data_IF_313613241572
#
_entry.id   IF_313613241572
#
_cell.length_a   1.000
_cell.length_b   1.000
_cell.length_c   1.000
_cell.angle_alpha   90.00
_cell.angle_beta   90.00
_cell.angle_gamma   90.00
#
_symmetry.space_group_name_H-M   'P 1'
#
loop_
_entity.id
_entity.type
_entity.pdbx_description
1 polymer ?
#
# COMPACT_ATOMS: atom_id res chain seq x y z
N UNK A 1 22.20 8.44 -6.30
CA UNK A 1 20.63 8.54 -6.11
C UNK A 1 20.34 8.87 -4.94
N UNK A 2 20.16 9.99 -4.06
CA UNK A 2 19.44 10.60 -2.94
C UNK A 2 18.51 9.74 -2.46
N UNK A 3 18.69 9.11 -1.01
CA UNK A 3 17.47 8.40 -0.20
C UNK A 3 16.04 9.36 -0.49
N UNK A 4 15.88 10.48 -1.06
CA UNK A 4 14.60 11.24 -0.75
C UNK A 4 13.81 10.75 -1.82
N UNK A 5 14.91 10.35 -3.16
CA UNK A 5 14.37 10.20 -4.71
C UNK A 5 13.65 9.02 -4.53
N UNK A 6 14.47 8.15 -3.59
CA UNK A 6 14.11 6.74 -3.52
C UNK A 6 12.69 6.72 -3.11
N UNK A 7 12.39 7.09 -1.75
CA UNK A 7 11.36 6.88 -1.14
C UNK A 7 10.09 8.19 -1.81
N UNK A 8 9.91 9.10 -2.09
CA UNK A 8 8.95 9.53 -3.23
C UNK A 8 8.54 8.09 -4.67
N UNK A 9 9.57 7.71 -4.79
CA UNK A 9 9.54 6.69 -6.16
C UNK A 9 8.38 5.76 -5.36
N UNK A 10 9.06 4.85 -4.05
CA UNK A 10 8.10 4.20 -3.52
C UNK A 10 6.68 4.61 -2.83
N UNK A 11 6.58 5.51 -2.16
CA UNK A 11 5.34 6.06 -2.45
C UNK A 11 4.62 6.20 -3.37
N UNK A 12 5.13 6.71 -4.59
CA UNK A 12 4.07 6.66 -6.02
C UNK A 12 3.70 5.65 -6.72
N UNK A 13 4.94 4.29 -6.40
CA UNK A 13 4.31 3.08 -7.01
C UNK A 13 3.54 2.64 -5.66
N UNK A 14 3.15 2.31 -4.56
CA UNK A 14 2.50 2.09 -3.09
C UNK A 14 1.12 2.54 -3.63
N UNK A 15 0.70 4.22 -3.88
CA UNK A 15 0.00 4.80 -4.12
C UNK A 15 -1.22 4.05 -5.28
N UNK A 16 0.13 4.26 -6.65
CA UNK A 16 -0.46 3.49 -7.55
C UNK A 16 -1.16 2.08 -7.57
N UNK A 17 -0.55 0.95 -6.96
CA UNK A 17 -0.51 -0.09 -6.42
C UNK A 17 -2.23 0.03 -5.59
N UNK A 18 -2.53 0.79 -4.78
CA UNK A 18 -3.79 0.64 -4.03
C UNK A 18 -4.88 1.13 -4.69
N UNK A 19 -4.37 2.32 -6.02
CA UNK A 19 -5.32 2.68 -6.59
C UNK A 19 -6.14 2.05 -7.77
N UNK A 20 -5.04 1.23 -8.03
CA UNK A 20 -5.13 0.04 -9.25
C UNK A 20 -6.32 -1.21 -8.52
N UNK A 21 -5.70 -1.64 -7.30
CA UNK A 21 -6.54 -2.46 -6.40
C UNK A 21 -7.54 -1.98 -5.77
N UNK A 22 -7.94 -0.22 -5.81
CA UNK A 22 -9.54 -0.22 -5.51
C UNK A 22 -10.28 -0.01 -6.40
N UNK A 23 -9.62 0.40 -7.45
CA UNK A 23 -10.43 0.88 -9.18
C UNK A 23 -11.12 -0.28 -9.63
N UNK A 24 -10.03 -1.73 -9.28
CA UNK A 24 -10.33 -3.32 -9.85
C UNK A 24 -11.65 -3.83 -8.75
N UNK A 25 -11.62 -3.78 -7.06
CA UNK A 25 -12.51 -4.15 -6.45
C UNK A 25 -13.82 -3.54 -7.07
N UNK A 26 -13.88 -1.96 -7.26
CA UNK A 26 -15.27 -1.53 -7.23
C UNK A 26 -15.90 -1.93 -9.02
N UNK A 27 -14.94 -2.14 -9.46
CA UNK A 27 -15.20 -2.32 -10.97
C UNK A 27 -15.90 -4.25 -10.88
N UNK A 28 -15.93 -4.51 -10.29
CA UNK A 28 -16.22 -6.12 -9.63
C UNK A 28 -15.43 -7.42 -10.60
N UNK A 29 -14.50 -6.75 -11.23
CA UNK A 29 -13.58 -7.62 -11.87
C UNK A 29 -12.09 -8.25 -10.93
N UNK A 30 -12.19 -8.23 -9.43
CA UNK A 30 -11.56 -8.34 -8.52
C UNK A 30 -10.85 -10.01 -8.37
N UNK A 31 -11.65 -11.06 -9.22
CA UNK A 31 -11.55 -12.44 -9.36
C UNK A 31 -10.63 -12.52 -10.20
N UNK A 32 -10.58 -11.90 -11.43
CA UNK A 32 -9.55 -11.96 -12.35
C UNK A 32 -7.93 -11.68 -12.45
N UNK A 33 -7.98 -10.17 -11.47
CA UNK A 33 -6.64 -10.10 -11.02
C UNK A 33 -6.46 -10.94 -9.67
N UNK A 34 -6.98 -11.55 -8.91
CA UNK A 34 -6.90 -12.31 -7.93
C UNK A 34 -6.05 -13.97 -8.43
N UNK A 35 -6.64 -14.42 -9.65
CA UNK A 35 -6.09 -15.38 -9.86
C UNK A 35 -4.99 -15.20 -11.04
N UNK A 36 -4.62 -13.74 -11.34
CA UNK A 36 -3.47 -13.39 -12.28
C UNK A 36 -1.81 -13.42 -10.93
N UNK A 37 -2.50 -12.92 -9.91
CA UNK A 37 -1.47 -12.62 -8.88
C UNK A 37 -1.22 -13.79 -7.73
N UNK A 38 -2.31 -14.38 -7.43
CA UNK A 38 -2.15 -15.80 -6.62
C UNK A 38 -0.69 -15.98 -6.34
N UNK A 39 -0.04 -16.75 -7.05
CA UNK A 39 1.29 -17.21 -6.74
C UNK A 39 2.44 -15.73 -6.49
N UNK A 40 2.34 -14.67 -6.54
CA UNK A 40 2.95 -13.49 -5.82
C UNK A 40 2.57 -12.96 -4.80
N UNK A 41 1.05 -13.02 -4.16
CA UNK A 41 0.54 -12.36 -3.99
C UNK A 41 0.88 -12.23 -2.50
N UNK A 42 1.46 -13.59 -1.88
CA UNK A 42 2.37 -12.84 -0.74
C UNK A 42 3.23 -12.53 -0.90
N UNK A 43 4.28 -12.68 -1.48
CA UNK A 43 5.67 -12.04 -1.53
C UNK A 43 5.25 -10.75 -1.93
N UNK A 44 4.56 -10.51 -2.77
CA UNK A 44 4.08 -8.85 -3.09
C UNK A 44 3.29 -7.87 -1.78
N UNK A 45 2.59 -9.12 -0.90
CA UNK A 45 1.97 -8.56 0.35
C UNK A 45 3.49 -8.11 1.51
N UNK A 46 4.24 -8.92 1.45
CA UNK A 46 5.45 -8.91 2.71
C UNK A 46 6.00 -7.60 1.85
N UNK A 47 6.30 -7.62 0.54
CA UNK A 47 7.10 -6.69 -0.31
C UNK A 47 6.24 -4.79 0.33
N UNK A 48 4.88 -4.82 0.04
CA UNK A 48 4.31 -4.24 0.36
C UNK A 48 4.44 -3.67 2.18
N UNK A 49 4.06 -4.43 2.69
CA UNK A 49 4.50 -4.32 4.45
C UNK A 49 5.86 -3.33 4.56
N UNK A 50 6.66 -3.79 3.89
CA UNK A 50 8.17 -3.66 4.21
C UNK A 50 8.55 -2.06 3.58
N UNK A 51 7.15 -2.10 2.69
CA UNK A 51 7.83 -0.98 1.94
C UNK A 51 6.28 0.45 2.72
N UNK A 52 5.45 -0.13 3.43
CA UNK A 52 4.98 0.69 3.98
C UNK A 52 5.45 0.99 5.21
N UNK A 53 6.00 0.14 5.89
CA UNK A 53 6.69 0.56 7.23
C UNK A 53 7.38 1.58 7.19
N UNK A 54 8.79 1.17 5.94
CA UNK A 54 9.86 2.35 5.75
C UNK A 54 8.96 3.91 5.42
N UNK A 55 8.06 3.70 5.07
CA UNK A 55 7.58 5.06 4.50
C UNK A 55 7.17 5.50 5.81
N UNK A 56 6.09 5.05 6.52
CA UNK A 56 5.69 5.44 7.97
C UNK A 56 7.01 5.83 8.56
N UNK A 57 8.03 4.92 9.02
CA UNK A 57 9.44 5.12 9.83
C UNK A 57 9.74 6.69 9.28
N UNK A 58 9.71 6.83 7.89
CA UNK A 58 10.47 7.52 7.28
C UNK A 58 9.58 8.85 7.39
N UNK A 59 8.78 9.10 7.34
CA UNK A 59 7.76 10.44 7.50
C UNK A 59 7.72 10.48 8.94
N UNK A 60 7.48 9.85 9.90
CA UNK A 60 7.55 10.03 11.01
C UNK A 60 9.15 10.45 11.90
N UNK A 61 10.06 10.08 11.37
CA UNK A 61 11.76 10.39 11.81
C UNK A 61 12.24 11.50 10.85
N UNK A 62 11.51 11.92 9.46
CA UNK A 62 12.28 13.23 8.94
C UNK A 62 10.99 13.90 9.11
N UNK A 63 10.05 13.72 9.96
CA UNK A 63 8.65 15.02 9.48
C UNK A 63 9.21 16.20 9.50
N UNK A 64 10.14 16.64 10.42
CA UNK A 64 10.06 17.89 11.13
C UNK A 64 11.23 18.45 9.60
N UNK A 65 12.20 17.77 8.72
CA UNK A 65 12.95 18.15 7.33
C UNK A 65 11.96 18.34 6.89
N UNK A 66 10.78 18.12 6.14
CA UNK A 66 10.18 17.97 5.32
C UNK A 66 9.64 19.59 5.41
N UNK A 67 9.43 20.11 3.97
CA UNK A 67 8.88 21.45 3.77
C UNK A 67 7.21 21.23 4.41
N UNK A 68 6.79 22.51 4.87
CA UNK A 68 5.75 22.83 5.56
C UNK A 68 4.55 22.71 4.77
N UNK A 69 4.70 22.37 3.18
CA UNK A 69 3.68 23.01 2.17
C UNK A 69 3.26 21.22 2.19
N UNK A 70 4.47 20.41 2.09
CA UNK A 70 4.53 18.92 1.53
C UNK A 70 4.29 18.03 2.85
N UNK A 71 3.86 18.57 3.74
CA UNK A 71 3.85 17.27 5.19
C UNK A 71 2.21 16.99 4.89
N UNK A 72 1.31 17.82 4.59
CA UNK A 72 0.09 16.99 4.82
C UNK A 72 -0.54 16.41 3.58
N UNK A 73 0.48 16.87 2.37
CA UNK A 73 0.13 15.56 1.13
C UNK A 73 0.87 14.55 1.34
N UNK A 74 1.83 14.14 2.05
CA UNK A 74 3.18 13.04 2.27
C UNK A 74 2.36 12.41 3.55
N UNK A 75 1.76 12.78 4.58
CA UNK A 75 0.89 11.83 5.89
C UNK A 75 -0.37 11.46 5.10
N UNK A 76 -1.12 11.94 4.74
CA UNK A 76 -2.11 11.65 3.53
C UNK A 76 -1.76 10.64 2.89
N UNK A 77 -0.80 10.85 1.76
CA UNK A 77 -0.17 9.55 0.58
C UNK A 77 0.17 8.46 2.02
N UNK A 78 1.47 8.28 3.05
CA UNK A 78 1.27 7.35 3.85
C UNK A 78 0.22 6.65 4.06
N UNK A 79 -0.94 7.59 4.71
CA UNK A 79 -2.31 7.13 6.07
C UNK A 79 -2.90 6.05 4.44
N UNK A 80 -2.93 7.05 3.25
CA UNK A 80 -3.90 6.15 2.73
C UNK A 80 -3.33 4.44 1.96
N UNK A 81 -1.68 5.00 2.23
CA UNK A 81 -0.75 3.56 1.85
C UNK A 81 -1.30 2.35 3.03
N UNK A 82 -1.15 2.90 4.35
CA UNK A 82 -1.04 2.25 5.41
C UNK A 82 -3.01 1.90 5.48
N UNK A 83 -4.31 2.49 5.13
CA UNK A 83 -5.53 2.15 5.22
C UNK A 83 -5.59 0.52 4.01
N UNK A 84 -5.48 1.03 2.77
CA UNK A 84 -5.04 0.69 1.87
C UNK A 84 -4.36 -1.30 2.08
N UNK A 85 -3.36 -1.18 2.86
CA UNK A 85 -2.67 -2.66 3.23
C UNK A 85 -3.80 -3.28 4.08
N UNK A 86 -4.37 -2.39 5.35
CA UNK A 86 -5.45 -2.67 6.30
C UNK A 86 -6.46 -3.64 5.57
N UNK A 87 -7.02 -2.66 4.74
CA UNK A 87 -7.91 -3.24 3.82
C UNK A 87 -8.26 -4.65 3.04
N UNK A 88 -6.92 -4.45 2.37
CA UNK A 88 -6.10 -6.16 1.63
C UNK A 88 -6.12 -7.39 2.59
N UNK A 89 -5.39 -6.92 3.81
CA UNK A 89 -5.99 -7.95 4.67
C UNK A 89 -6.69 -8.36 5.55
N UNK A 90 -7.86 -7.30 5.59
CA UNK A 90 -9.62 -7.64 5.63
C UNK A 90 -9.75 -8.27 5.24
N UNK A 91 -9.81 -7.85 3.98
CA UNK A 91 -10.46 -8.76 2.62
C UNK A 91 -9.76 -10.44 2.36
N UNK A 92 -8.39 -10.64 2.65
CA UNK A 92 -7.57 -12.00 2.49
C UNK A 92 -8.33 -12.74 4.29
N UNK A 93 -8.55 -11.73 5.18
CA UNK A 93 -9.36 -12.66 6.64
C UNK A 93 -10.39 -13.16 6.33
N UNK A 94 -11.47 -12.06 5.73
CA UNK A 94 -12.90 -12.35 5.27
C UNK A 94 -12.55 -13.90 4.43
N UNK A 95 -12.03 -13.63 3.39
CA UNK A 95 -11.57 -14.73 2.10
C UNK A 95 -11.44 -15.94 3.08
N UNK A 96 -10.27 -16.14 4.13
CA UNK A 96 -9.81 -17.07 4.77
C UNK A 96 -10.95 -17.70 5.84
N UNK A 97 -12.07 -16.80 6.62
CA UNK A 97 -12.72 -16.78 7.40
C UNK A 97 -14.18 -18.19 6.59
N UNK A 98 -14.52 -17.48 5.10
CA UNK A 98 -15.85 -17.72 4.84
C UNK A 98 -15.11 -19.31 3.71
N UNK A 99 -14.20 -19.35 3.77
CA UNK A 99 -13.85 -20.90 3.05
C UNK A 99 -13.41 -22.06 3.83
N UNK A 100 -13.74 -21.64 5.28
CA UNK A 100 -14.56 -23.20 6.09
C UNK A 100 -15.42 -23.22 6.07
N UNK A 101 -16.08 -23.59 4.98
CA UNK A 101 -16.99 -24.97 4.55
C UNK A 101 -16.61 -25.57 3.71
#
# INVERSE_FOLDING_TARGET
MTPHRILNGILGVLLAYNASFFSLHLSGQSRLWKDALSDVQALLSIMELIAVVALFVDLVVRFDQIAKSWQVPRVAGVGLCVTGMIFKWFVLYLHLSYLVD
#
